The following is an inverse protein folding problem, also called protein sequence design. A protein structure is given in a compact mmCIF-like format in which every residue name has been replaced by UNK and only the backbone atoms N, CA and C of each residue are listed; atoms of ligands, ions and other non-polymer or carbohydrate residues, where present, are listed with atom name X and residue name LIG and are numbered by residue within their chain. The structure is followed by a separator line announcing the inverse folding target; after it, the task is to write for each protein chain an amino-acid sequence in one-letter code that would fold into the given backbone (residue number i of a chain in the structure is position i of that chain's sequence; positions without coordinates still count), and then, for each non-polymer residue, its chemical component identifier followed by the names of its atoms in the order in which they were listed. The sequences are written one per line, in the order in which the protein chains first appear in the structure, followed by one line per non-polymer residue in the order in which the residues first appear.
data_IF_157130170451
#
_entry.id   IF_157130170451
#
_cell.length_a   1.000
_cell.length_b   1.000
_cell.length_c   1.000
_cell.angle_alpha   90.00
_cell.angle_beta   90.00
_cell.angle_gamma   90.00
#
_symmetry.space_group_name_H-M   'P 1'
#
loop_
_entity.id
_entity.type
_entity.pdbx_description
1 polymer ?
#
# COMPACT_ATOMS: atom_id res chain seq x y z
N UNK A 1 -19.43 8.76 18.48
CA UNK A 1 -19.72 9.04 17.62
C UNK A 1 -18.47 10.12 17.82
N UNK A 2 -17.21 10.01 18.04
CA UNK A 2 -15.92 10.69 18.04
C UNK A 2 -15.25 9.76 17.78
N UNK A 3 -15.54 8.43 17.71
CA UNK A 3 -14.14 7.50 17.55
C UNK A 3 -13.93 7.59 16.04
N UNK A 4 -15.52 7.21 15.15
CA UNK A 4 -15.30 7.24 13.82
C UNK A 4 -14.90 8.34 13.28
N UNK A 5 -15.13 9.17 13.65
CA UNK A 5 -13.94 11.02 12.96
C UNK A 5 -12.69 10.95 13.50
N UNK A 6 -11.92 10.07 14.65
CA UNK A 6 -10.76 10.23 14.68
C UNK A 6 -10.22 9.06 13.87
N UNK A 7 -10.91 8.05 13.42
CA UNK A 7 -10.38 6.99 12.65
C UNK A 7 -10.50 7.56 11.27
N UNK A 8 -11.11 8.36 10.95
CA UNK A 8 -10.95 9.01 9.80
C UNK A 8 -9.86 9.79 9.61
N UNK A 9 -9.95 10.57 10.41
CA UNK A 9 -8.39 11.67 10.49
C UNK A 9 -7.24 11.07 10.30
N UNK A 10 -7.14 9.95 10.81
CA UNK A 10 -6.04 9.09 11.17
C UNK A 10 -6.15 8.36 9.73
N UNK A 11 -6.47 7.77 8.87
CA UNK A 11 -6.65 7.42 7.48
C UNK A 11 -6.24 8.33 6.54
N UNK A 12 -6.71 9.48 6.39
CA UNK A 12 -6.17 10.58 5.29
C UNK A 12 -4.77 10.86 5.76
N UNK A 13 -4.41 11.31 6.60
CA UNK A 13 -3.27 11.33 6.91
C UNK A 13 -1.81 10.55 6.82
N UNK A 14 -2.50 9.03 6.97
CA UNK A 14 -1.67 8.23 6.57
C UNK A 14 -1.75 7.46 5.01
N UNK A 15 -2.92 8.37 4.28
CA UNK A 15 -3.19 8.28 2.53
C UNK A 15 -1.48 9.34 2.48
N UNK A 16 -1.69 10.61 2.93
CA UNK A 16 -1.00 11.79 2.52
C UNK A 16 0.34 11.39 2.79
N UNK A 17 0.69 10.67 3.37
CA UNK A 17 2.24 10.42 3.89
C UNK A 17 2.65 9.20 3.53
N UNK A 18 1.80 8.37 2.71
CA UNK A 18 2.05 7.63 1.85
C UNK A 18 2.22 7.86 0.40
N UNK A 19 1.51 8.22 -0.40
CA UNK A 19 1.65 9.40 -1.38
C UNK A 19 3.01 10.27 -1.36
N UNK A 20 3.22 10.98 -0.30
CA UNK A 20 3.95 11.82 -0.34
C UNK A 20 5.48 10.76 -0.41
N UNK A 21 5.81 10.12 0.52
CA UNK A 21 7.00 8.59 0.24
C UNK A 21 7.22 8.01 -1.23
N UNK A 22 5.70 7.47 -1.41
CA UNK A 22 5.74 6.69 -2.66
C UNK A 22 6.41 7.68 -3.87
N UNK A 23 6.12 8.86 -4.05
CA UNK A 23 6.38 10.03 -5.36
C UNK A 23 7.40 10.44 -4.76
N UNK A 24 8.15 10.75 -3.90
CA UNK A 24 9.62 11.00 -3.33
C UNK A 24 10.77 9.72 -3.66
N UNK A 25 10.35 8.59 -3.43
CA UNK A 25 10.83 7.26 -4.11
C UNK A 25 10.80 6.99 -5.31
N UNK A 26 9.89 6.97 -6.19
CA UNK A 26 9.86 6.66 -7.10
C UNK A 26 10.19 8.10 -8.26
N UNK A 27 10.07 9.36 -7.51
CA UNK A 27 10.14 10.63 -7.96
C UNK A 27 9.12 10.42 -9.66
N UNK A 28 7.95 10.11 -9.06
CA UNK A 28 6.57 9.96 -9.96
C UNK A 28 5.66 10.35 -9.36
N UNK A 29 4.87 11.35 -9.51
CA UNK A 29 3.62 12.07 -9.01
C UNK A 29 2.27 10.80 -9.32
N UNK A 30 1.14 10.70 -8.46
CA UNK A 30 -0.25 10.26 -8.53
C UNK A 30 -0.76 10.80 -9.68
N UNK A 31 -0.98 9.95 -10.43
CA UNK A 31 -2.06 10.28 -11.95
C UNK A 31 -3.50 10.30 -11.17
N UNK A 32 -4.33 10.35 -9.87
CA UNK A 32 -5.53 10.30 -9.73
C UNK A 32 -5.19 11.02 -8.12
N UNK A 33 -6.16 12.02 -7.49
CA UNK A 33 -6.37 12.16 -6.47
C UNK A 33 -6.58 11.22 -5.16
N UNK A 34 -7.25 9.89 -6.10
CA UNK A 34 -7.92 8.92 -5.40
C UNK A 34 -7.00 7.81 -5.10
N UNK A 35 -6.46 7.67 -3.90
CA UNK A 35 -5.31 6.45 -3.96
C UNK A 35 -5.69 5.05 -4.34
N UNK A 36 -6.50 4.90 -4.52
CA UNK A 36 -6.92 3.18 -5.11
C UNK A 36 -6.51 3.59 -6.44
N UNK A 37 -7.19 4.82 -7.33
CA UNK A 37 -7.14 4.69 -8.44
C UNK A 37 -6.10 4.60 -9.26
N UNK A 38 -5.24 5.58 -8.11
CA UNK A 38 -3.15 5.89 -8.81
C UNK A 38 -2.50 4.77 -8.67
N UNK A 39 -3.07 3.53 -8.15
CA UNK A 39 -2.02 1.99 -7.55
C UNK A 39 -2.90 1.12 -8.02
N UNK A 40 -3.89 1.09 -8.51
CA UNK A 40 -4.85 0.24 -9.14
C UNK A 40 -4.14 -0.77 -10.58
N UNK A 41 -3.49 0.14 -11.13
CA UNK A 41 -2.56 -0.37 -12.05
C UNK A 41 -1.54 -1.00 -11.65
N UNK A 42 -0.94 -0.92 -10.27
CA UNK A 42 -0.07 -1.83 -9.75
C UNK A 42 1.84 -0.97 -10.71
N UNK A 43 1.45 -0.35 -11.07
CA UNK A 43 2.61 0.08 -12.32
C UNK A 43 4.01 0.97 -10.53
N UNK A 44 3.02 1.80 -10.51
CA UNK A 44 3.85 3.02 -9.63
C UNK A 44 4.14 1.48 -8.20
N UNK A 45 3.52 0.57 -7.77
CA UNK A 45 3.70 -0.11 -6.85
C UNK A 45 5.58 -1.31 -7.13
N UNK A 46 5.10 -1.36 -8.34
CA UNK A 46 6.25 -2.10 -9.02
C UNK A 46 7.13 -1.03 -9.05
N UNK A 47 7.22 -0.37 -9.52
CA UNK A 47 8.36 0.82 -9.66
C UNK A 47 8.93 1.12 -8.64
N UNK A 48 8.07 1.45 -7.59
CA UNK A 48 8.46 1.44 -6.15
C UNK A 48 9.25 0.51 -5.71
N UNK A 49 9.16 -1.28 -5.45
CA UNK A 49 10.40 -1.96 -5.45
C UNK A 49 11.31 -1.80 -5.75
N UNK A 50 11.15 -1.68 -7.20
CA UNK A 50 12.64 -1.61 -8.35
C UNK A 50 13.11 -0.13 -7.90
N UNK A 51 12.66 0.97 -7.57
CA UNK A 51 13.35 1.95 -7.07
C UNK A 51 13.96 1.41 -5.40
N UNK A 52 13.50 0.65 -5.02
CA UNK A 52 14.26 0.41 -3.34
C UNK A 52 15.08 -0.90 -3.62
N UNK A 53 15.25 -1.79 -4.42
CA UNK A 53 16.02 -3.02 -4.69
C UNK A 53 15.90 -3.01 -5.87
N UNK A 54 16.69 -2.93 -6.90
CA UNK A 54 16.66 -2.64 -8.25
C UNK A 54 16.81 -4.18 -8.60
N UNK A 55 16.05 -4.75 -9.60
CA UNK A 55 16.23 -5.74 -10.45
C UNK A 55 15.12 -6.69 -10.05
N UNK A 56 14.44 -6.67 -9.00
CA UNK A 56 13.55 -7.84 -8.11
C UNK A 56 12.68 -7.98 -9.11
N UNK A 57 11.67 -6.50 -9.79
CA UNK A 57 10.30 -7.01 -10.72
C UNK A 57 11.43 -6.46 -11.91
N UNK A 58 11.59 -8.06 -12.90
CA UNK A 58 11.86 -7.80 -14.68
C UNK A 58 11.03 -6.96 -15.35
N UNK A 59 9.93 -7.31 -14.84
CA UNK A 59 8.49 -6.88 -16.27
C UNK A 59 7.47 -6.23 -15.68
N UNK A 60 7.16 -5.25 -15.91
CA UNK A 60 5.84 -4.99 -15.35
C UNK A 60 5.02 -4.36 -16.44
N UNK A 61 3.38 -4.76 -16.08
CA UNK A 61 2.43 -4.83 -17.51
C UNK A 61 1.96 -3.78 -17.47
N UNK A 62 2.09 -2.90 -18.86
CA UNK A 62 1.60 -1.38 -18.68
C UNK A 62 0.21 -1.29 -19.63
N UNK A 63 -0.29 -2.60 -20.07
CA UNK A 63 -1.85 -2.58 -20.76
C UNK A 63 -3.23 -2.09 -19.75
N UNK A 64 -3.73 -0.78 -20.34
CA UNK A 64 -4.75 -0.17 -19.32
C UNK A 64 -6.23 -1.60 -19.20
N UNK A 65 -5.82 -3.00 -18.73
CA UNK A 65 -6.83 -4.07 -18.48
C UNK A 65 -6.40 -4.03 -17.06
N UNK A 66 -7.80 -4.66 -16.30
CA UNK A 66 -7.70 -4.58 -14.67
C UNK A 66 -6.46 -6.50 -14.40
N UNK A 67 -6.79 -6.97 -15.43
CA UNK A 67 -5.75 -8.24 -15.52
C UNK A 67 -4.41 -7.68 -15.34
N UNK A 68 -4.27 -6.76 -16.33
CA UNK A 68 -3.04 -6.44 -15.58
C UNK A 68 -2.66 -5.91 -14.65
N UNK A 69 -3.17 -5.05 -14.39
CA UNK A 69 -3.70 -4.24 -12.93
C UNK A 69 -3.18 -5.30 -11.57
N UNK A 70 -4.32 -6.62 -12.09
CA UNK A 70 -4.05 -7.96 -10.92
C UNK A 70 -2.21 -8.41 -10.91
N UNK A 71 -1.75 -8.55 -12.11
CA UNK A 71 -1.13 -9.17 -12.65
C UNK A 71 0.18 -8.36 -11.87
N UNK A 72 0.57 -7.28 -12.36
CA UNK A 72 1.57 -5.82 -11.49
C UNK A 72 1.40 -6.32 -10.04
N UNK A 73 0.48 -6.07 -9.38
CA UNK A 73 0.06 -6.32 -8.13
C UNK A 73 0.12 -7.64 -7.13
N UNK A 74 0.21 -8.62 -8.35
CA UNK A 74 0.85 -10.07 -7.41
C UNK A 74 2.29 -9.92 -7.13
N UNK A 75 2.52 -9.07 -8.70
CA UNK A 75 4.15 -9.23 -8.59
C UNK A 75 5.01 -8.56 -7.83
N UNK A 76 4.53 -7.67 -7.23
CA UNK A 76 4.64 -6.57 -5.95
C UNK A 76 4.04 -7.50 -4.86
N UNK A 77 3.02 -7.87 -4.36
CA UNK A 77 3.24 -8.68 -3.11
C UNK A 77 4.44 -9.79 -3.23
N UNK A 78 4.70 -10.41 -4.07
CA UNK A 78 5.91 -11.86 -4.13
C UNK A 78 7.13 -10.92 -4.17
N UNK A 79 7.15 -9.55 -4.40
CA UNK A 79 8.66 -8.90 -4.46
C UNK A 79 8.76 -8.43 -2.54
N UNK A 80 7.77 -7.76 -2.20
CA UNK A 80 7.31 -7.56 -0.97
C UNK A 80 7.84 -8.81 0.04
N UNK A 81 7.47 -9.59 -0.13
CA UNK A 81 7.59 -10.88 0.58
C UNK A 81 9.37 -11.38 0.45
N UNK A 82 10.07 -11.41 -0.84
CA UNK A 82 11.49 -11.04 -0.74
C UNK A 82 12.19 -10.31 -0.82
N UNK A 83 11.40 -9.27 -0.09
CA UNK A 83 12.03 -8.34 0.75
C UNK A 83 12.29 -8.52 1.90
N UNK A 84 11.51 -9.76 2.57
CA UNK A 84 11.19 -10.30 3.71
C UNK A 84 9.94 -9.34 4.76
N UNK A 85 8.80 -9.02 4.09
CA UNK A 85 7.86 -9.10 4.78
C UNK A 85 7.09 -10.28 4.86
N UNK A 86 6.56 -10.12 6.05
CA UNK A 86 5.83 -11.30 6.15
C UNK A 86 4.54 -11.47 5.82
N UNK A 87 3.50 -12.47 5.25
CA UNK A 87 2.19 -12.76 4.40
C UNK A 87 1.38 -11.78 5.16
N UNK A 88 1.41 -11.62 7.13
CA UNK A 88 0.74 -10.75 7.65
C UNK A 88 0.49 -9.26 7.67
N UNK A 89 1.86 -8.79 6.72
CA UNK A 89 2.07 -6.94 6.67
C UNK A 89 1.87 -6.97 5.29
N UNK A 90 1.25 -8.07 4.33
CA UNK A 90 0.72 -7.71 3.02
C UNK A 90 -0.78 -7.84 2.99
N UNK A 91 -1.18 -6.95 1.97
CA UNK A 91 -2.68 -6.45 1.46
C UNK A 91 -2.53 -7.83 0.82
N UNK A 92 -4.00 -8.30 0.25
CA UNK A 92 -4.72 -8.77 -0.30
C UNK A 92 -4.95 -8.54 -1.89
N UNK A 93 -4.69 -9.05 -3.02
CA UNK A 93 -5.01 -8.42 -4.40
C UNK A 93 -6.52 -7.05 -4.45
N UNK A 94 -7.30 -8.32 -4.34
CA UNK A 94 -8.69 -8.06 -3.69
C UNK A 94 -8.69 -6.52 -3.19
N UNK A 95 -7.59 -6.58 -1.86
CA UNK A 95 -7.96 -4.89 -1.08
C UNK A 95 -7.50 -3.77 -1.97
N UNK A 96 -6.98 -3.92 -3.26
CA UNK A 96 -7.02 -2.76 -4.17
C UNK A 96 -7.72 -3.41 -5.34
N UNK A 97 -7.56 -4.16 -6.25
CA UNK A 97 -8.24 -4.24 -6.91
C UNK A 97 -9.81 -4.56 -6.96
N UNK A 98 -10.95 -3.91 -7.70
CA UNK A 98 -12.37 -4.41 -7.38
C UNK A 98 -12.97 -5.72 -8.33
N UNK A 99 -13.04 -6.85 -7.53
CA UNK A 99 -12.71 -7.83 -7.97
C UNK A 99 -14.74 -7.99 -7.79
N UNK A 100 -15.21 -7.25 -7.21
CA UNK A 100 -16.31 -7.43 -6.60
C UNK A 100 -17.47 -6.72 -7.26
N UNK A 101 -18.11 -7.64 -8.32
CA UNK A 101 -19.37 -7.21 -9.14
C UNK A 101 -20.09 -6.78 -8.74
N UNK A 102 -20.30 -7.32 -7.02
CA UNK A 102 -21.69 -7.28 -6.51
C UNK A 102 -22.23 -5.86 -6.33
N UNK A 103 -23.36 -5.32 -6.51
CA UNK A 103 -24.35 -3.63 -6.46
C UNK A 103 -23.74 -2.98 -5.19
N UNK A 104 -23.31 -3.58 -3.95
CA UNK A 104 -23.47 -2.85 -3.29
C UNK A 104 -21.90 -2.61 -1.66
N UNK A 105 -21.22 -2.88 -2.40
CA UNK A 105 -19.63 -2.14 -1.62
C UNK A 105 -20.14 -1.08 -0.76
N UNK A 106 -20.57 -1.45 0.62
CA UNK A 106 -20.53 -0.66 1.35
C UNK A 106 -19.20 0.27 1.76
N UNK A 107 -19.53 1.79 1.44
CA UNK A 107 -18.45 2.73 1.55
C UNK A 107 -17.46 2.02 2.73
N UNK A 108 -17.37 1.63 3.91
CA UNK A 108 -17.34 1.66 5.04
C UNK A 108 -16.31 -0.09 4.67
N UNK A 109 -16.76 -0.62 3.73
CA UNK A 109 -15.67 -1.24 3.42
C UNK A 109 -14.63 -1.22 2.62
N UNK A 110 -14.96 -0.74 1.26
CA UNK A 110 -13.90 0.09 0.73
C UNK A 110 -12.74 0.83 1.36
N UNK A 111 -13.19 1.70 2.80
CA UNK A 111 -12.29 2.33 3.50
C UNK A 111 -11.18 1.26 4.03
N UNK A 112 -11.91 0.25 4.77
CA UNK A 112 -10.96 -0.75 5.64
C UNK A 112 -10.15 -1.77 4.55
N UNK A 113 -10.35 -1.79 3.06
CA UNK A 113 -9.49 -2.70 2.22
C UNK A 113 -8.41 -1.50 1.53
N UNK A 114 -8.29 -0.44 1.62
CA UNK A 114 -7.45 0.68 1.48
C UNK A 114 -6.27 0.36 2.39
N UNK A 115 -6.91 0.53 4.13
CA UNK A 115 -5.86 0.50 5.27
C UNK A 115 -5.34 -0.51 4.97
N UNK A 116 -5.29 -2.17 4.73
CA UNK A 116 -4.78 -2.82 4.33
C UNK A 116 -3.60 -2.40 3.64
N UNK A 117 -3.92 -1.79 2.41
CA UNK A 117 -2.60 -1.27 1.56
C UNK A 117 -1.36 -0.53 2.25
N UNK A 118 -2.23 0.61 2.79
CA UNK A 118 -1.31 1.70 3.92
C UNK A 118 -0.44 0.97 5.27
N UNK A 119 -1.46 0.11 5.15
CA UNK A 119 -0.05 -0.77 6.31
C UNK A 119 1.19 -1.70 5.78
N UNK A 120 0.62 -2.45 4.41
CA UNK A 120 1.51 -2.77 4.09
C UNK A 120 2.85 -1.86 3.48
N UNK A 121 2.57 -0.93 2.90
CA UNK A 121 3.58 0.03 2.10
C UNK A 121 4.03 0.70 3.15
N UNK A 122 3.45 1.26 4.43
CA UNK A 122 4.48 1.27 6.13
C UNK A 122 5.57 0.41 6.67
N UNK A 123 4.99 -1.30 6.44
CA UNK A 123 6.15 -2.10 6.82
C UNK A 123 7.41 -1.91 5.78
N UNK A 124 6.63 -1.92 4.52
CA UNK A 124 7.57 -1.92 3.14
C UNK A 124 8.76 -0.93 3.09
N UNK A 125 8.10 0.19 3.73
CA UNK A 125 9.17 1.62 3.95
C UNK A 125 10.09 1.54 5.01
N UNK A 126 9.35 0.42 6.06
CA UNK A 126 10.25 -0.15 7.41
C UNK A 126 10.88 -0.53 6.94
N UNK A 127 11.40 -1.44 6.44
CA UNK A 127 11.90 -2.39 5.74
C UNK A 127 13.03 -2.14 4.61
N UNK A 128 12.92 -1.23 3.85
CA UNK A 128 13.46 -0.25 2.91
C UNK A 128 14.54 0.17 4.28
N UNK A 129 14.34 1.06 5.44
CA UNK A 129 15.28 2.15 5.75
C UNK A 129 16.00 0.91 6.49
N UNK A 130 15.69 -0.44 7.03
CA UNK A 130 16.75 -1.14 7.87
C UNK A 130 17.83 -1.94 6.30
N UNK A 131 17.69 -1.19 4.93
CA UNK A 131 18.53 -1.62 4.09
C UNK A 131 19.86 -0.41 4.51
N UNK A 132 21.07 -0.87 4.89
CA UNK A 132 22.10 0.18 4.99
C UNK A 132 22.42 1.23 4.32
N UNK A 133 22.34 0.32 2.46
CA UNK A 133 22.25 1.41 1.11
C UNK A 133 21.31 2.24 1.20
N UNK A 134 19.97 2.59 2.14
CA UNK A 134 18.74 3.18 1.44
C UNK A 134 19.08 4.32 2.03
N UNK A 135 19.09 5.42 1.04
CA UNK A 135 19.33 7.03 1.21
C UNK A 135 17.69 7.56 1.17
N UNK A 136 16.81 6.68 1.17
CA UNK A 136 15.37 7.44 0.65
C UNK A 136 14.82 8.33 1.88
N UNK A 137 13.61 9.18 1.82
CA UNK A 137 13.30 9.47 2.66
C UNK A 137 12.41 8.65 3.80
N UNK A 138 11.89 8.81 4.81
CA UNK A 138 11.02 7.85 5.64
C UNK A 138 9.90 8.62 5.98
N UNK A 139 9.15 6.99 6.16
CA UNK A 139 7.34 7.58 6.63
C UNK A 139 7.70 7.70 7.80
N UNK A 140 6.77 9.02 7.95
CA UNK A 140 6.93 9.42 9.36
C UNK A 140 5.48 8.25 10.35
N UNK A 141 6.32 7.52 11.70
CA UNK A 141 4.88 6.57 12.04
C UNK A 141 4.10 7.21 12.63
N UNK A 142 3.87 8.83 12.90
CA UNK A 142 2.63 9.54 13.88
C UNK A 142 1.26 9.54 12.94
N UNK A 143 1.86 9.43 11.75
CA UNK A 143 0.81 9.47 10.59
C UNK A 143 -0.07 8.21 10.40
N UNK A 144 0.65 6.78 10.48
CA UNK A 144 0.26 5.84 10.42
C UNK A 144 -0.37 5.12 11.78
N UNK A 145 0.10 5.99 13.05
CA UNK A 145 -0.09 4.96 14.53
C UNK A 145 -1.64 4.49 15.00
N UNK A 146 -2.60 5.43 14.49
CA UNK A 146 -3.74 5.13 14.41
C UNK A 146 -4.24 3.87 13.39
N UNK A 147 -3.80 3.96 12.54
CA UNK A 147 -3.51 2.39 11.97
C UNK A 147 -3.15 1.14 12.50
N UNK A 148 -1.87 1.76 12.91
CA UNK A 148 -1.16 0.25 13.34
C UNK A 148 -1.77 -0.35 14.86
N UNK A 149 -2.02 0.40 15.87
CA UNK A 149 -2.58 0.24 16.73
C UNK A 149 -4.18 -0.77 16.61
N UNK A 150 -4.67 -0.47 15.72
CA UNK A 150 -5.80 -1.27 15.60
C UNK A 150 -5.45 -2.80 14.64
N UNK A 151 -4.57 -2.52 13.61
CA UNK A 151 -3.67 -3.70 13.38
C UNK A 151 -3.22 -4.97 14.35
N UNK A 152 -2.44 -4.27 15.00
CA UNK A 152 -1.29 -4.62 16.16
C UNK A 152 -2.54 -5.39 17.15
N UNK A 153 -3.52 -4.63 17.64
CA UNK A 153 -4.87 -5.60 18.72
C UNK A 153 -5.37 -6.85 17.89
N UNK A 154 -5.93 -6.98 16.68
CA UNK A 154 -6.23 -7.81 15.90
C UNK A 154 -5.74 -8.78 15.68
N UNK A 155 -4.63 -9.07 15.91
CA UNK A 155 -3.47 -9.53 15.46
C UNK A 155 -3.23 -10.51 16.64
N UNK A 156 -2.93 -10.32 17.79
CA UNK A 156 -2.88 -10.97 18.73
C UNK A 156 -4.07 -11.85 19.43
N UNK A 157 -5.03 -11.65 18.56
CA UNK A 157 -6.28 -12.40 19.77
C UNK A 157 -6.59 -13.18 18.55
N UNK A 158 -6.21 -13.69 17.31
CA UNK A 158 -6.34 -14.89 16.66
C UNK A 158 -5.23 -15.87 16.80
#
# INVERSE_FOLDING_TARGET
MEWRQQSAVSCELAFQEAQRWLEEVTKKQFGSKSFRVALEDGVLLCDLINTLKPGIIKRVNRLSTPIAGLDNVNVFLRACEKLGLNEAQLFHPGDLQDVSTRVTVRLEETSRRLKNVLITIYWLGRKAQSDPFYTGPQLNLKDFEGLLVFFLIFKIII
#
